data_IF_645585436478
#
_entry.id   IF_645585436478
#
_cell.length_a   1.000
_cell.length_b   1.000
_cell.length_c   1.000
_cell.angle_alpha   90.00
_cell.angle_beta   90.00
_cell.angle_gamma   90.00
#
_symmetry.space_group_name_H-M   'P 1'
#
loop_
_entity.id
_entity.type
_entity.pdbx_description
1 polymer ?
#
# COMPACT_ATOMS: atom_id res chain seq x y z
N UNK A 1 -5.75 20.77 -19.75
CA UNK A 1 -6.08 21.52 -18.35
C UNK A 1 -5.49 20.14 -17.83
N UNK A 2 -5.80 20.16 -16.29
CA UNK A 2 -5.74 18.89 -15.11
C UNK A 2 -4.45 19.36 -14.84
N UNK A 3 -3.17 18.73 -14.86
CA UNK A 3 -2.10 18.56 -14.12
C UNK A 3 -1.47 20.08 -14.86
N UNK A 4 -1.62 20.66 -15.62
CA UNK A 4 -0.87 21.62 -16.42
C UNK A 4 -1.83 23.21 -16.03
N UNK A 5 -2.60 22.69 -15.46
CA UNK A 5 -3.22 24.34 -14.73
C UNK A 5 -2.21 24.45 -13.68
N UNK A 6 -1.64 26.30 -13.93
CA UNK A 6 -0.85 26.56 -12.96
C UNK A 6 -1.79 27.01 -11.79
N UNK A 7 -2.89 27.28 -12.01
CA UNK A 7 -4.18 28.03 -10.93
C UNK A 7 -4.27 26.47 -9.81
N UNK A 8 -4.87 25.74 -10.56
CA UNK A 8 -4.90 24.27 -10.30
C UNK A 8 -4.18 23.99 -8.29
N UNK A 9 -4.70 24.04 -7.29
CA UNK A 9 -4.45 23.67 -6.41
C UNK A 9 -3.46 22.80 -6.14
N UNK A 10 -2.27 22.49 -5.21
CA UNK A 10 -1.88 21.41 -5.03
C UNK A 10 -2.69 19.75 -4.29
N UNK A 11 -3.42 20.35 -3.95
CA UNK A 11 -4.51 19.45 -3.13
C UNK A 11 -5.32 18.38 -4.08
N UNK A 12 -5.83 19.04 -5.18
CA UNK A 12 -6.58 18.78 -6.03
C UNK A 12 -5.72 17.55 -7.69
N UNK A 13 -4.44 17.87 -7.21
CA UNK A 13 -3.36 16.86 -8.11
C UNK A 13 -3.81 15.28 -7.68
N UNK A 14 -3.92 14.67 -8.70
CA UNK A 14 -4.09 13.14 -8.21
C UNK A 14 -2.80 12.59 -7.80
N UNK A 15 -1.86 12.77 -8.00
CA UNK A 15 -0.33 12.38 -7.53
C UNK A 15 -0.34 12.91 -5.95
N UNK A 16 -0.49 14.26 -5.93
CA UNK A 16 -0.28 14.42 -4.06
C UNK A 16 -1.49 13.92 -3.67
N UNK A 17 -2.60 13.54 -4.18
CA UNK A 17 -3.71 12.98 -2.94
C UNK A 17 -3.50 11.53 -3.23
N UNK A 18 -2.73 11.14 -4.03
CA UNK A 18 -2.53 9.35 -3.47
C UNK A 18 -1.05 9.11 -2.45
N UNK A 19 -0.12 10.38 -2.75
CA UNK A 19 0.96 10.28 -2.22
C UNK A 19 0.46 10.79 -0.41
N UNK A 20 -0.47 11.60 -0.21
CA UNK A 20 -0.77 11.60 1.09
C UNK A 20 -1.80 10.87 1.94
N UNK A 21 -2.52 10.08 0.91
CA UNK A 21 -2.91 8.73 1.64
C UNK A 21 -1.97 7.38 1.98
N UNK A 22 -1.08 7.55 1.00
CA UNK A 22 0.08 6.33 1.25
C UNK A 22 0.49 6.88 2.13
N UNK A 23 0.90 8.14 2.71
CA UNK A 23 1.93 8.70 3.64
C UNK A 23 0.92 8.21 4.93
N UNK A 24 -0.12 8.56 5.04
CA UNK A 24 -1.48 8.22 6.48
C UNK A 24 -1.39 6.68 6.38
N UNK A 25 -1.23 5.70 5.15
CA UNK A 25 -1.20 4.25 5.31
C UNK A 25 0.31 3.97 6.25
N UNK A 26 1.31 4.54 5.54
CA UNK A 26 2.47 4.13 5.86
C UNK A 26 2.55 4.61 7.69
N UNK A 27 2.22 5.48 7.94
CA UNK A 27 2.29 5.71 9.11
C UNK A 27 1.59 4.74 9.88
N UNK A 28 0.53 4.63 9.71
CA UNK A 28 -0.80 3.75 10.56
C UNK A 28 0.03 2.54 10.59
N UNK A 29 0.67 2.01 9.46
CA UNK A 29 1.39 0.78 9.19
C UNK A 29 2.52 0.75 10.19
N UNK A 30 3.56 1.66 10.67
CA UNK A 30 4.06 1.75 11.45
C UNK A 30 3.56 1.49 12.73
N UNK A 31 2.75 1.87 13.12
CA UNK A 31 1.88 1.94 14.19
C UNK A 31 1.57 0.44 14.70
N UNK A 32 0.91 -0.44 13.62
CA UNK A 32 0.71 -1.99 13.40
C UNK A 32 1.71 -2.54 13.50
N UNK A 33 2.93 -2.49 12.89
CA UNK A 33 4.73 -3.14 13.41
C UNK A 33 4.86 -3.11 14.56
N UNK A 34 4.96 -1.84 15.01
CA UNK A 34 5.51 -1.84 16.63
C UNK A 34 4.41 -2.77 17.59
N UNK A 35 3.63 -2.72 16.87
CA UNK A 35 2.37 -3.51 17.87
C UNK A 35 2.72 -5.23 17.35
N UNK A 36 2.83 -5.09 16.45
CA UNK A 36 3.00 -6.24 15.73
C UNK A 36 4.53 -7.55 16.39
N UNK A 37 5.15 -6.45 16.59
CA UNK A 37 6.69 -6.65 17.21
C UNK A 37 6.42 -7.34 18.43
N UNK A 38 5.94 -6.78 19.60
CA UNK A 38 5.40 -6.59 20.70
C UNK A 38 4.62 -7.91 20.78
N UNK A 39 4.04 -8.18 20.15
CA UNK A 39 2.66 -9.19 19.85
C UNK A 39 3.80 -10.86 19.67
N UNK A 40 4.80 -10.58 18.51
CA UNK A 40 5.98 -11.14 18.02
C UNK A 40 6.66 -11.95 19.27
N UNK A 41 6.87 -10.80 19.74
CA UNK A 41 7.73 -11.25 20.94
C UNK A 41 7.04 -11.92 22.24
N UNK A 42 5.95 -11.38 22.41
CA UNK A 42 5.62 -12.15 23.72
C UNK A 42 5.43 -13.47 22.98
N UNK A 43 4.59 -13.82 22.18
CA UNK A 43 4.13 -15.20 21.73
C UNK A 43 5.58 -15.86 22.03
N UNK A 44 6.69 -15.44 21.49
CA UNK A 44 8.30 -16.12 21.57
C UNK A 44 8.45 -16.37 23.10
N UNK A 45 8.53 -15.23 24.12
CA UNK A 45 8.68 -15.96 25.09
C UNK A 45 7.86 -16.66 25.61
N UNK A 46 6.51 -17.18 25.76
CA UNK A 46 5.61 -17.79 26.17
C UNK A 46 6.52 -19.12 25.63
N UNK A 47 6.72 -19.42 24.65
CA UNK A 47 7.43 -20.67 23.81
C UNK A 47 8.21 -20.69 24.13
N UNK A 48 9.48 -20.09 24.54
CA UNK A 48 10.74 -20.30 25.12
C UNK A 48 10.05 -20.91 26.62
N UNK A 49 9.47 -20.80 27.14
CA UNK A 49 9.74 -20.62 28.81
C UNK A 49 8.53 -22.17 28.85
N UNK A 50 8.01 -22.35 27.49
CA UNK A 50 6.88 -23.57 28.19
C UNK A 50 5.52 -23.22 28.51
N UNK A 51 4.87 -22.54 27.85
CA UNK A 51 3.58 -22.12 27.75
C UNK A 51 3.07 -22.48 26.39
N UNK A 52 1.89 -23.14 26.26
CA UNK A 52 1.51 -23.64 24.97
C UNK A 52 0.66 -22.70 24.86
N UNK A 53 0.80 -22.74 23.07
CA UNK A 53 0.69 -21.61 22.42
C UNK A 53 -0.67 -21.70 22.01
N UNK A 54 -1.22 -22.50 22.23
CA UNK A 54 -2.63 -22.08 22.32
C UNK A 54 -3.59 -21.11 23.27
N UNK A 55 -2.79 -21.35 24.68
CA UNK A 55 -2.94 -20.22 25.94
C UNK A 55 -1.83 -18.95 25.37
N UNK A 56 -0.83 -18.89 24.70
CA UNK A 56 -0.32 -17.84 23.95
C UNK A 56 -1.05 -17.17 23.20
N UNK A 57 -1.55 -17.52 22.08
CA UNK A 57 -2.72 -17.00 21.09
C UNK A 57 -3.92 -16.85 20.91
N UNK A 58 -4.84 -17.72 22.19
CA UNK A 58 -5.96 -17.59 22.38
C UNK A 58 -6.41 -19.12 22.39
N UNK A 59 -7.74 -19.26 22.43
CA UNK A 59 -7.90 -20.42 22.04
C UNK A 59 -9.20 -20.27 20.97
N UNK A 60 -9.72 -19.34 20.42
CA UNK A 60 -10.56 -19.21 19.32
C UNK A 60 -10.20 -17.92 18.89
N UNK A 61 -10.31 -17.87 17.50
CA UNK A 61 -9.97 -16.87 16.46
C UNK A 61 -8.77 -16.62 15.81
N UNK A 62 -8.84 -16.32 14.93
CA UNK A 62 -7.59 -15.75 14.29
C UNK A 62 -5.99 -15.18 15.42
N UNK A 63 -5.02 -15.58 15.30
CA UNK A 63 -4.31 -14.67 16.65
C UNK A 63 -4.17 -13.45 16.55
N UNK A 64 -4.04 -12.19 17.25
CA UNK A 64 -3.81 -11.21 17.00
C UNK A 64 -2.47 -10.66 15.97
N UNK A 65 -1.31 -11.41 16.10
CA UNK A 65 -0.21 -11.55 14.95
C UNK A 65 -0.80 -11.54 13.81
N UNK A 66 -1.25 -12.22 13.51
CA UNK A 66 -2.13 -12.64 12.26
C UNK A 66 -2.92 -11.59 11.85
N UNK A 67 -3.90 -10.91 12.58
CA UNK A 67 -4.37 -10.15 12.21
C UNK A 67 -3.69 -8.32 11.86
N UNK A 68 -2.99 -8.83 12.69
CA UNK A 68 -1.89 -7.30 12.48
C UNK A 68 -1.26 -7.25 11.30
N UNK A 69 -0.52 -8.25 11.00
CA UNK A 69 0.11 -8.59 10.06
C UNK A 69 -0.57 -8.67 8.51
N UNK A 70 -2.00 -9.45 8.40
CA UNK A 70 -2.31 -9.09 7.36
C UNK A 70 -3.12 -7.99 7.15
N UNK A 71 -3.48 -6.94 8.19
CA UNK A 71 -3.81 -5.64 8.31
C UNK A 71 -2.46 -4.44 7.60
N UNK A 72 -1.37 -4.84 8.11
CA UNK A 72 -0.32 -4.10 7.42
C UNK A 72 -0.45 -4.47 5.98
N UNK A 73 -0.36 -5.44 5.60
CA UNK A 73 0.09 -6.42 4.00
C UNK A 73 -1.14 -5.54 3.30
N UNK A 74 -2.51 -5.49 3.90
CA UNK A 74 -3.28 -5.64 2.92
C UNK A 74 -3.25 -4.05 2.82
N UNK A 75 -3.31 -3.13 3.57
CA UNK A 75 -3.15 -1.31 3.60
C UNK A 75 -2.09 -1.06 2.64
N UNK A 76 -0.67 -1.46 2.92
CA UNK A 76 0.57 -1.59 1.82
C UNK A 76 0.39 -1.72 0.42
N UNK A 77 -0.46 -2.91 0.46
CA UNK A 77 -0.82 -3.46 -1.53
C UNK A 77 -1.69 -2.36 -1.56
N UNK A 78 -2.47 -2.04 -0.82
CA UNK A 78 -3.68 -1.18 -1.72
C UNK A 78 -3.05 0.26 -2.35
N UNK A 79 -2.39 0.73 -1.05
CA UNK A 79 -1.28 1.48 -0.97
C UNK A 79 -0.41 2.10 -2.40
N UNK A 80 0.10 0.51 -2.82
CA UNK A 80 1.24 0.45 -3.36
C UNK A 80 -0.15 0.60 -4.82
N UNK A 81 -1.13 0.22 -4.98
CA UNK A 81 -1.47 -0.05 -6.10
C UNK A 81 -2.17 1.86 -6.67
N UNK A 82 -2.67 2.52 -5.55
CA UNK A 82 -3.02 3.27 -5.66
C UNK A 82 -2.08 4.31 -6.22
N UNK A 83 -0.69 4.58 -5.61
CA UNK A 83 0.62 5.06 -6.02
C UNK A 83 0.73 4.99 -7.83
N UNK A 84 0.91 3.54 -8.06
CA UNK A 84 1.55 3.22 -9.22
C UNK A 84 0.15 3.68 -10.24
N UNK A 85 -1.00 3.73 -10.32
CA UNK A 85 -1.92 3.93 -10.92
C UNK A 85 -1.61 5.94 -11.41
N UNK A 86 -1.79 6.29 -9.87
CA UNK A 86 -1.58 7.86 -10.38
C UNK A 86 -0.20 8.36 -11.00
N UNK A 87 1.00 7.53 -10.49
CA UNK A 87 2.45 7.80 -11.27
C UNK A 87 2.06 7.33 -12.97
N UNK A 88 1.75 6.08 -13.27
CA UNK A 88 1.47 5.86 -14.82
C UNK A 88 0.63 6.72 -14.99
N UNK A 89 -0.30 7.37 -15.27
CA UNK A 89 -1.37 8.04 -15.63
C UNK A 89 -0.54 9.30 -15.29
N UNK A 90 0.08 10.07 -14.59
CA UNK A 90 0.58 11.22 -14.98
C UNK A 90 1.89 11.21 -15.60
N UNK A 91 3.02 10.00 -15.51
CA UNK A 91 3.57 9.85 -16.68
C UNK A 91 2.72 9.91 -17.85
N UNK A 92 2.12 9.88 -17.89
CA UNK A 92 1.33 9.51 -19.84
C UNK A 92 1.08 10.92 -20.06
N UNK A 93 0.18 11.31 -19.24
CA UNK A 93 -0.16 12.55 -19.56
C UNK A 93 0.99 14.05 -19.68
N UNK A 94 1.78 13.06 -18.77
CA UNK A 94 3.42 14.41 -19.18
C UNK A 94 3.89 14.23 -20.51
N UNK A 95 3.66 13.50 -21.53
CA UNK A 95 4.08 12.60 -22.87
C UNK A 95 5.26 11.48 -22.79
N UNK A 96 5.18 11.05 -21.75
CA UNK A 96 6.01 9.35 -21.85
C UNK A 96 5.40 8.39 -22.18
N UNK A 97 5.70 7.68 -23.34
CA UNK A 97 5.02 6.44 -24.00
C UNK A 97 4.59 5.16 -22.84
N UNK A 98 3.70 4.36 -23.45
CA UNK A 98 3.25 3.77 -22.70
C UNK A 98 4.60 2.49 -22.69
N UNK A 99 5.36 2.52 -23.71
CA UNK A 99 6.43 1.33 -23.18
C UNK A 99 7.41 1.91 -22.97
N UNK A 100 7.88 3.32 -22.28
CA UNK A 100 8.66 3.73 -21.75
C UNK A 100 7.79 3.54 -19.92
N UNK A 101 7.23 4.05 -20.00
CA UNK A 101 6.31 3.69 -18.19
C UNK A 101 6.73 2.03 -18.37
N UNK A 102 6.28 1.70 -18.79
CA UNK A 102 6.36 -0.28 -18.86
C UNK A 102 7.24 -0.78 -18.44
N UNK A 103 8.93 -0.23 -18.66
CA UNK A 103 10.32 -0.30 -18.50
C UNK A 103 10.06 0.38 -16.85
N UNK A 104 10.02 1.39 -16.81
CA UNK A 104 9.91 2.19 -15.27
C UNK A 104 9.46 1.06 -14.36
N UNK A 105 8.16 1.05 -14.79
CA UNK A 105 7.66 0.30 -13.41
C UNK A 105 7.98 -1.44 -13.48
N UNK A 106 8.80 -1.82 -14.24
CA UNK A 106 9.02 -3.68 -14.70
C UNK A 106 7.80 -4.20 -15.05
N UNK A 107 7.02 -3.51 -15.69
CA UNK A 107 5.70 -4.61 -16.03
C UNK A 107 5.50 -4.62 -17.54
N UNK A 108 4.32 -5.08 -18.09
CA UNK A 108 4.14 -5.28 -19.45
C UNK A 108 3.77 -4.22 -19.96
N UNK A 109 3.59 -3.59 -21.71
CA UNK A 109 2.65 -2.90 -21.92
C UNK A 109 1.06 -3.19 -21.44
N UNK A 110 0.51 -4.20 -21.63
CA UNK A 110 -0.84 -4.62 -21.19
C UNK A 110 -1.11 -4.14 -20.27
N UNK A 111 -0.18 -4.09 -19.18
CA UNK A 111 -0.83 -4.49 -17.53
C UNK A 111 -0.77 -2.51 -17.63
N UNK A 112 0.27 -1.78 -18.24
CA UNK A 112 0.20 -0.33 -17.95
C UNK A 112 -1.32 0.14 -18.91
N UNK A 113 -1.50 -0.45 -19.98
CA UNK A 113 -3.20 -0.44 -20.57
C UNK A 113 -4.55 -0.42 -20.19
N UNK A 114 -3.75 -1.00 -19.19
CA UNK A 114 -5.50 -1.51 -18.05
C UNK A 114 -5.57 -0.53 -17.16
N UNK A 115 -4.10 -0.23 -16.67
CA UNK A 115 -4.13 0.59 -15.64
C UNK A 115 -5.10 1.68 -16.27
N UNK A 116 -4.60 2.37 -16.96
CA UNK A 116 -5.06 3.62 -17.89
C UNK A 116 -6.73 3.71 -18.40
N UNK A 117 -6.96 2.47 -18.65
CA UNK A 117 -8.02 2.33 -18.36
C UNK A 117 -8.98 2.10 -17.37
N UNK A 118 -8.73 1.30 -16.49
CA UNK A 118 -9.05 1.40 -15.15
C UNK A 118 -9.52 2.87 -14.32
N UNK A 119 -8.58 3.80 -14.54
CA UNK A 119 -8.44 5.14 -14.65
C UNK A 119 -9.65 5.86 -15.15
N UNK A 120 -9.66 5.65 -16.62
CA UNK A 120 -10.38 6.37 -17.23
C UNK A 120 -11.82 6.40 -16.63
N UNK A 121 -12.28 5.08 -16.37
CA UNK A 121 -13.26 4.49 -16.39
C UNK A 121 -13.59 4.87 -15.06
N UNK A 122 -12.99 4.99 -14.30
CA UNK A 122 -13.52 5.92 -12.60
C UNK A 122 -14.01 7.06 -12.30
#
# INVERSE_FOLDING_TARGET
MGADDPDRPAEEDAVVEAIDDVSIAVKESVSDQQDLLSELGRIRHDRVVGVPLQESVGRAGQPRALVLLNRVTKRLTLGSARLRRAFVTSLVQEGESVNSVARRFEVTHQRISAILRRDKDS
#
